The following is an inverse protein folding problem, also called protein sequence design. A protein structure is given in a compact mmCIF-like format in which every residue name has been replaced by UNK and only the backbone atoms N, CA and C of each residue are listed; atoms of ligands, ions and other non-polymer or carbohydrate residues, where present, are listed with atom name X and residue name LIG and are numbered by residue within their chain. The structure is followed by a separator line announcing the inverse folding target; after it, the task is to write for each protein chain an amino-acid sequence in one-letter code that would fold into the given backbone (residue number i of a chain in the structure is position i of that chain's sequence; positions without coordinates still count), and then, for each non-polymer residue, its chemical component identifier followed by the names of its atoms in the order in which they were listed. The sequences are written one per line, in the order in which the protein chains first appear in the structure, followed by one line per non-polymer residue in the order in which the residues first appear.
data_IF_102344644508
#
_entry.id   IF_102344644508
#
_cell.length_a   1.000
_cell.length_b   1.000
_cell.length_c   1.000
_cell.angle_alpha   90.00
_cell.angle_beta   90.00
_cell.angle_gamma   90.00
#
_symmetry.space_group_name_H-M   'P 1'
#
loop_
_entity.id
_entity.type
_entity.pdbx_description
1 polymer ?
#
# COMPACT_ATOMS: atom_id res chain seq x y z
N UNK A 1 -19.47 90.23 15.72
CA UNK A 1 -18.07 90.20 16.38
C UNK A 1 -18.02 88.71 16.91
N UNK A 2 -17.12 88.23 16.24
CA UNK A 2 -16.39 86.60 17.14
C UNK A 2 -17.49 85.42 16.62
N UNK A 3 -17.00 85.31 15.57
CA UNK A 3 -16.37 83.11 15.24
C UNK A 3 -17.39 82.86 16.07
N UNK A 4 -17.35 80.95 14.73
CA UNK A 4 -17.99 80.06 15.45
C UNK A 4 -17.23 78.38 16.46
N UNK A 5 -17.44 78.20 16.93
CA UNK A 5 -16.65 76.82 17.52
C UNK A 5 -17.26 75.30 16.87
N UNK A 6 -16.50 75.19 16.44
CA UNK A 6 -16.77 73.60 15.71
C UNK A 6 -16.20 72.72 16.59
N UNK A 7 -17.11 71.43 16.61
CA UNK A 7 -17.22 70.00 17.35
C UNK A 7 -17.53 69.11 16.33
N UNK A 8 -16.63 68.61 15.68
CA UNK A 8 -17.02 66.99 14.93
C UNK A 8 -17.50 66.26 15.64
N UNK A 9 -19.04 65.94 15.57
CA UNK A 9 -18.97 64.06 15.69
C UNK A 9 -18.51 63.22 15.24
N UNK A 10 -17.86 62.22 16.17
CA UNK A 10 -17.60 61.05 16.08
C UNK A 10 -16.98 60.70 14.33
N UNK A 11 -15.95 59.83 14.64
CA UNK A 11 -14.79 58.76 14.16
C UNK A 11 -15.50 57.66 13.13
N UNK A 12 -15.35 58.21 11.96
CA UNK A 12 -16.06 57.00 11.12
C UNK A 12 -15.21 55.52 11.15
N UNK A 13 -15.13 54.45 12.23
CA UNK A 13 -14.60 53.32 12.67
C UNK A 13 -15.43 52.51 13.48
N UNK A 14 -16.31 51.86 12.96
CA UNK A 14 -17.00 50.80 13.94
C UNK A 14 -18.68 50.35 13.49
N UNK A 15 -18.96 49.74 12.00
CA UNK A 15 -20.27 49.71 12.34
C UNK A 15 -20.32 48.49 10.84
N UNK A 16 -19.35 47.87 10.48
CA UNK A 16 -19.49 46.88 9.40
C UNK A 16 -18.67 45.65 9.90
N UNK A 17 -19.55 44.63 10.30
CA UNK A 17 -19.42 43.25 10.46
C UNK A 17 -20.25 43.25 11.56
N UNK A 18 -21.45 42.61 11.62
CA UNK A 18 -22.56 41.49 11.82
C UNK A 18 -23.41 40.82 10.18
N UNK A 19 -22.85 40.09 9.42
CA UNK A 19 -23.45 39.89 8.52
C UNK A 19 -23.28 38.25 8.49
N UNK A 20 -23.77 37.35 8.94
CA UNK A 20 -23.93 35.88 8.42
C UNK A 20 -22.92 35.58 9.64
N UNK A 21 -23.56 35.18 10.72
CA UNK A 21 -23.13 33.46 11.33
C UNK A 21 -24.25 32.44 10.80
N UNK A 22 -24.03 32.24 9.73
CA UNK A 22 -25.21 31.15 8.98
C UNK A 22 -24.19 29.60 8.95
N UNK A 23 -24.20 28.47 9.78
CA UNK A 23 -23.84 28.03 10.19
C UNK A 23 -23.27 26.88 8.70
N UNK A 24 -22.19 27.10 7.80
CA UNK A 24 -21.62 26.59 7.18
C UNK A 24 -20.86 25.29 7.92
N UNK A 25 -21.65 24.59 8.25
CA UNK A 25 -21.54 23.01 8.74
C UNK A 25 -20.99 22.21 6.90
N UNK A 26 -20.55 22.72 6.15
CA UNK A 26 -20.52 22.26 4.67
C UNK A 26 -19.42 21.32 4.88
N UNK A 27 -19.47 20.02 5.67
CA UNK A 27 -19.17 18.44 5.57
C UNK A 27 -18.07 18.72 4.49
N UNK A 28 -16.92 18.40 4.85
CA UNK A 28 -16.01 18.16 3.95
C UNK A 28 -15.98 16.55 3.36
N UNK A 29 -17.36 16.77 2.83
CA UNK A 29 -17.03 15.21 1.91
C UNK A 29 -15.70 15.24 0.86
N UNK A 30 -14.36 14.81 1.82
CA UNK A 30 -13.66 14.55 0.65
C UNK A 30 -14.04 13.37 -0.10
N UNK A 31 -14.29 14.05 -1.31
CA UNK A 31 -14.15 13.23 -2.85
C UNK A 31 -13.31 12.37 -2.96
N UNK A 32 -13.51 11.35 -1.87
CA UNK A 32 -12.79 10.12 -2.16
C UNK A 32 -13.36 9.66 -3.30
N UNK A 33 -12.75 9.67 -4.88
CA UNK A 33 -13.11 9.13 -5.91
C UNK A 33 -12.62 7.47 -5.39
N UNK A 34 -13.71 6.58 -6.13
CA UNK A 34 -13.55 5.15 -5.70
C UNK A 34 -11.64 4.69 -6.07
N UNK A 35 -10.71 4.22 -4.80
CA UNK A 35 -10.10 3.57 -5.54
C UNK A 35 -9.99 2.45 -6.59
N UNK A 36 -9.08 3.17 -7.43
CA UNK A 36 -9.04 1.96 -8.87
C UNK A 36 -7.79 0.88 -8.47
N UNK A 37 -8.40 0.14 -8.80
CA UNK A 37 -7.70 -1.31 -8.92
C UNK A 37 -6.55 -1.23 -9.16
N UNK A 38 -5.19 -1.72 -8.82
CA UNK A 38 -4.30 -1.74 -9.55
C UNK A 38 -3.98 -3.02 -10.03
N UNK A 39 -3.16 -2.82 -11.34
CA UNK A 39 -2.70 -3.92 -12.41
C UNK A 39 -1.35 -3.82 -12.64
N UNK A 40 -1.07 -4.83 -12.21
CA UNK A 40 1.11 -5.09 -12.50
C UNK A 40 1.11 -6.65 -13.54
N UNK A 41 0.85 -6.37 -14.75
CA UNK A 41 1.44 -7.42 -15.99
C UNK A 41 2.98 -6.91 -16.74
N UNK A 42 3.87 -7.72 -16.03
CA UNK A 42 5.08 -6.72 -16.62
C UNK A 42 6.39 -8.39 -16.62
N UNK A 43 6.87 -8.29 -17.46
CA UNK A 43 7.97 -9.37 -17.58
C UNK A 43 9.47 -8.06 -17.01
N UNK A 44 10.35 -8.60 -16.38
CA UNK A 44 11.39 -7.98 -16.03
C UNK A 44 13.01 -8.92 -16.00
N UNK A 45 13.70 -7.91 -16.80
CA UNK A 45 14.60 -8.93 -16.72
C UNK A 45 15.98 -7.85 -16.28
N UNK A 46 16.38 -8.99 -14.80
CA UNK A 46 17.44 -9.01 -13.81
C UNK A 46 18.81 -8.72 -14.68
N UNK A 47 19.35 -7.99 -13.40
CA UNK A 47 21.07 -8.18 -13.75
C UNK A 47 21.68 -8.94 -14.64
N UNK A 48 21.12 -10.54 -13.50
CA UNK A 48 21.76 -11.86 -13.95
C UNK A 48 20.98 -12.63 -15.35
N UNK A 49 20.50 -11.61 -16.32
CA UNK A 49 19.62 -11.94 -17.28
C UNK A 49 18.81 -12.70 -17.08
N UNK A 50 18.23 -13.06 -15.78
CA UNK A 50 16.89 -13.83 -15.69
C UNK A 50 15.32 -12.89 -15.60
N UNK A 51 15.00 -13.89 -16.24
CA UNK A 51 13.28 -13.24 -16.86
C UNK A 51 12.28 -13.52 -15.66
N UNK A 52 11.79 -12.28 -15.34
CA UNK A 52 10.72 -12.82 -13.68
C UNK A 52 9.56 -11.82 -14.42
N UNK A 53 8.37 -13.07 -14.77
CA UNK A 53 6.72 -12.64 -14.99
C UNK A 53 6.27 -11.82 -13.18
N UNK A 54 5.47 -11.10 -13.28
CA UNK A 54 4.70 -10.92 -12.03
C UNK A 54 3.27 -10.73 -13.32
N UNK A 55 2.09 -11.25 -12.61
CA UNK A 55 0.47 -11.04 -12.98
C UNK A 55 0.55 -10.24 -11.19
N UNK A 56 0.01 -9.16 -10.53
CA UNK A 56 -0.47 -8.72 -9.63
C UNK A 56 -1.86 -7.75 -10.32
N UNK A 57 -3.18 -8.33 -9.86
CA UNK A 57 -4.48 -7.72 -9.80
C UNK A 57 -5.47 -7.64 -8.94
N UNK A 58 -5.57 -6.96 -8.59
CA UNK A 58 -6.86 -6.05 -7.22
C UNK A 58 -7.60 -5.98 -8.44
N UNK A 59 -9.31 -5.79 -7.40
CA UNK A 59 -10.22 -5.66 -8.07
C UNK A 59 -10.93 -4.97 -6.73
N UNK A 60 -12.27 -4.40 -6.84
CA UNK A 60 -13.18 -4.24 -6.16
C UNK A 60 -13.82 -5.16 -5.23
N UNK A 61 -14.17 -4.84 -3.85
CA UNK A 61 -14.38 -5.69 -2.71
C UNK A 61 -16.11 -5.85 -3.44
N UNK A 62 -16.38 -7.52 -3.25
CA UNK A 62 -17.92 -7.45 -3.55
C UNK A 62 -18.85 -6.76 -2.51
N UNK A 63 -20.29 -6.79 -2.55
CA UNK A 63 -20.95 -6.38 -1.33
C UNK A 63 -20.60 -7.39 -0.01
N UNK A 64 -20.48 -6.67 0.63
CA UNK A 64 -20.02 -7.67 2.02
C UNK A 64 -19.02 -8.67 2.37
N UNK A 65 -18.10 -7.87 1.37
CA UNK A 65 -17.04 -9.19 1.10
C UNK A 65 -16.28 -8.71 2.22
N UNK A 66 -15.92 -7.58 2.08
CA UNK A 66 -14.65 -6.41 2.85
C UNK A 66 -15.63 -6.16 4.06
N UNK A 67 -14.57 -6.20 5.14
CA UNK A 67 -15.30 -5.93 6.42
C UNK A 67 -13.92 -4.79 7.65
N UNK A 68 -14.93 -4.06 8.55
CA UNK A 68 -13.82 -3.21 8.67
C UNK A 68 -13.02 -4.12 9.62
N UNK A 69 -11.78 -3.79 9.78
CA UNK A 69 -10.47 -4.45 10.72
C UNK A 69 -10.60 -3.38 11.28
N UNK A 70 -10.35 -4.22 12.51
CA UNK A 70 -10.11 -3.50 14.32
C UNK A 70 -8.74 -2.78 14.11
N UNK A 71 -8.46 -1.92 13.59
CA UNK A 71 -7.36 -1.71 13.30
C UNK A 71 -7.10 -0.77 15.03
N UNK A 72 -7.73 -0.92 15.97
CA UNK A 72 -7.28 -0.41 17.22
C UNK A 72 -6.39 -1.44 18.30
N UNK A 73 -6.61 -2.11 18.02
CA UNK A 73 -6.82 -3.78 18.47
C UNK A 73 -5.16 -4.64 17.92
N UNK A 74 -4.70 -3.84 16.74
CA UNK A 74 -4.04 -4.92 16.11
C UNK A 74 -2.70 -3.10 15.67
N UNK A 75 -3.07 -1.97 15.88
CA UNK A 75 -1.99 -0.78 15.68
C UNK A 75 -2.13 -0.73 13.88
N UNK A 76 -3.10 -1.17 13.51
CA UNK A 76 -3.09 -0.29 11.97
C UNK A 76 -4.01 0.58 11.62
N UNK A 77 -3.98 1.21 10.88
CA UNK A 77 -5.17 2.28 10.35
C UNK A 77 -6.64 1.69 10.18
N UNK A 78 -7.40 1.88 10.98
CA UNK A 78 -8.48 1.11 10.55
C UNK A 78 -9.29 1.47 9.42
N UNK A 79 -9.66 0.70 8.62
CA UNK A 79 -10.73 1.05 7.24
C UNK A 79 -11.39 -0.49 6.95
N UNK A 80 -12.25 -0.08 5.90
CA UNK A 80 -12.62 -1.04 5.36
C UNK A 80 -11.74 -1.45 3.77
N UNK A 81 -11.62 -2.11 3.48
CA UNK A 81 -10.70 -1.88 2.20
C UNK A 81 -11.43 -1.59 1.13
N UNK A 82 -11.50 -0.86 0.10
CA UNK A 82 -12.31 -1.12 -1.26
C UNK A 82 -11.83 -1.85 -2.32
N UNK A 83 -10.49 -1.95 -2.21
CA UNK A 83 -9.92 -3.56 -3.45
C UNK A 83 -9.06 -4.26 -2.54
N UNK A 84 -9.02 -4.90 -3.31
CA UNK A 84 -8.20 -6.27 -2.11
C UNK A 84 -7.95 -7.24 -3.50
N UNK A 85 -6.23 -7.30 -3.26
CA UNK A 85 -5.61 -8.32 -4.22
C UNK A 85 -6.01 -9.49 -4.64
N UNK A 86 -6.40 -9.74 -6.02
CA UNK A 86 -7.00 -10.73 -6.49
C UNK A 86 -6.53 -12.04 -6.99
N UNK A 87 -5.39 -11.69 -7.34
CA UNK A 87 -4.15 -12.31 -7.66
C UNK A 87 -2.48 -11.84 -7.52
N UNK A 88 -1.47 -13.05 -6.98
CA UNK A 88 -0.25 -12.96 -7.54
C UNK A 88 -0.15 -13.77 -8.48
N UNK A 89 0.58 -13.42 -9.06
CA UNK A 89 1.34 -14.72 -9.95
C UNK A 89 2.83 -14.20 -10.30
N UNK A 90 3.98 -15.18 -10.15
CA UNK A 90 4.95 -15.31 -10.25
C UNK A 90 5.65 -16.18 -11.40
N UNK A 91 6.50 -15.70 -12.48
CA UNK A 91 7.05 -16.81 -13.20
C UNK A 91 8.40 -16.46 -13.02
N UNK A 92 9.55 -17.54 -13.11
CA UNK A 92 11.19 -17.43 -13.03
C UNK A 92 11.17 -17.86 -14.30
N UNK A 93 11.93 -17.24 -15.36
CA UNK A 93 12.69 -17.98 -16.55
C UNK A 93 11.25 -19.28 -17.15
N UNK A 94 10.06 -18.39 -17.18
CA UNK A 94 8.88 -19.03 -17.98
C UNK A 94 8.28 -20.25 -16.78
N UNK A 95 8.58 -20.43 -15.57
CA UNK A 95 8.54 -21.70 -14.68
C UNK A 95 7.76 -20.97 -13.41
N UNK A 96 6.39 -21.20 -13.50
CA UNK A 96 5.45 -20.64 -12.18
C UNK A 96 6.39 -21.03 -11.11
N UNK A 97 6.44 -20.09 -10.06
CA UNK A 97 6.52 -19.75 -8.80
C UNK A 97 5.56 -19.87 -7.76
N UNK A 98 5.30 -20.43 -7.35
CA UNK A 98 4.08 -20.80 -6.37
C UNK A 98 4.40 -19.99 -4.86
N UNK A 99 3.25 -19.05 -4.75
CA UNK A 99 3.14 -18.12 -3.62
C UNK A 99 1.77 -18.30 -3.22
N UNK A 100 1.53 -18.95 -1.73
CA UNK A 100 0.60 -19.34 -1.58
C UNK A 100 -0.72 -17.80 -1.29
N UNK A 101 -1.86 -18.12 -1.29
CA UNK A 101 -2.88 -17.14 -1.54
C UNK A 101 -2.88 -16.27 0.20
N UNK A 102 -2.54 -17.25 1.08
CA UNK A 102 -2.44 -16.26 2.40
C UNK A 102 -1.38 -15.17 2.62
N UNK A 103 -0.19 -15.42 2.04
CA UNK A 103 0.54 -14.22 1.96
C UNK A 103 0.78 -13.51 0.67
N UNK A 104 -0.47 -13.02 0.62
CA UNK A 104 -0.74 -12.02 -0.63
C UNK A 104 -1.74 -11.31 -0.52
N UNK A 105 -3.05 -12.14 0.45
CA UNK A 105 -4.76 -11.65 0.55
C UNK A 105 -4.66 -10.46 1.59
N UNK A 106 -3.79 -9.95 1.91
CA UNK A 106 -3.86 -8.56 2.54
C UNK A 106 -3.18 -7.57 2.27
N UNK A 107 -2.93 -8.01 1.12
CA UNK A 107 -2.53 -6.69 0.54
C UNK A 107 -3.33 -6.02 -0.45
N UNK A 108 -3.53 -4.72 -0.16
CA UNK A 108 -4.56 -3.67 -0.49
C UNK A 108 -4.27 -2.21 -0.57
N UNK A 109 -5.00 -1.91 -1.76
CA UNK A 109 -4.36 -0.26 -2.38
C UNK A 109 -2.56 -0.64 -2.63
N UNK A 110 -2.79 -1.19 -3.38
CA UNK A 110 -1.13 -1.50 -4.01
C UNK A 110 -1.03 -0.04 -4.86
N UNK A 111 0.14 0.33 -4.71
CA UNK A 111 0.40 1.48 -5.55
C UNK A 111 2.13 1.22 -6.37
N UNK A 112 2.51 0.85 -6.10
CA UNK A 112 4.11 0.10 -7.09
C UNK A 112 4.41 -1.39 -6.77
N UNK A 113 4.67 -1.93 -7.90
CA UNK A 113 5.03 -3.42 -7.49
C UNK A 113 6.95 -3.30 -8.10
N UNK A 114 7.70 -3.47 -7.56
CA UNK A 114 9.19 -3.39 -8.20
C UNK A 114 9.78 -4.24 -7.75
N UNK A 115 10.57 -5.52 -8.82
CA UNK A 115 11.37 -6.46 -9.17
C UNK A 115 12.78 -5.71 -9.23
N UNK A 116 13.65 -6.99 -8.62
CA UNK A 116 14.76 -6.68 -8.48
C UNK A 116 16.30 -8.22 -8.09
N UNK A 117 17.25 -7.80 -8.12
CA UNK A 117 17.73 -8.80 -7.95
C UNK A 117 19.07 -8.24 -6.20
N UNK A 118 19.82 -9.40 -6.06
CA UNK A 118 20.44 -8.86 -4.70
C UNK A 118 21.06 -10.40 -4.23
N UNK A 119 22.40 -10.36 -4.97
CA UNK A 119 23.14 -11.64 -5.34
C UNK A 119 21.94 -12.25 -6.36
N UNK A 120 22.34 -13.88 -5.66
CA UNK A 120 21.62 -15.02 -6.13
C UNK A 120 19.77 -14.99 -6.23
N UNK A 121 19.36 -14.02 -5.56
CA UNK A 121 18.08 -14.27 -4.68
C UNK A 121 17.24 -13.04 -5.79
N UNK A 122 16.01 -13.25 -5.91
CA UNK A 122 15.02 -12.63 -6.60
C UNK A 122 14.36 -11.39 -5.34
N UNK A 123 14.09 -10.51 -5.27
CA UNK A 123 13.54 -9.45 -4.48
C UNK A 123 12.21 -9.21 -5.68
N UNK A 124 11.13 -9.32 -4.65
CA UNK A 124 9.99 -8.03 -5.30
C UNK A 124 9.13 -7.61 -3.96
N UNK A 125 9.14 -6.21 -4.42
CA UNK A 125 8.86 -5.44 -3.21
C UNK A 125 7.32 -4.97 -3.70
N UNK A 126 6.05 -5.36 -3.01
CA UNK A 126 5.25 -4.53 -3.50
C UNK A 126 4.23 -3.79 -2.64
N UNK A 127 4.08 -2.61 -2.58
CA UNK A 127 3.95 -1.52 -1.92
C UNK A 127 2.41 -1.28 -1.74
N UNK A 128 2.04 -1.02 -0.63
CA UNK A 128 0.21 -1.05 -0.60
C UNK A 128 -0.22 -0.64 0.81
N UNK A 129 -1.03 -0.87 1.15
CA UNK A 129 -2.11 -0.80 2.60
C UNK A 129 -3.31 -0.38 3.27
N UNK A 130 -4.01 -0.48 4.54
CA UNK A 130 -4.90 0.66 4.93
C UNK A 130 -3.63 1.85 4.96
N UNK A 131 -4.21 2.93 4.43
CA UNK A 131 -3.97 4.29 4.39
C UNK A 131 -3.06 4.52 2.96
N UNK A 132 -2.40 5.45 3.09
CA UNK A 132 -1.90 6.15 2.09
C UNK A 132 0.17 5.89 2.08
N UNK A 133 0.14 4.23 1.62
CA UNK A 133 0.91 3.52 1.59
C UNK A 133 1.79 3.04 2.46
N UNK A 134 0.68 2.13 3.76
CA UNK A 134 1.92 2.32 5.18
C UNK A 134 2.66 0.91 5.25
N UNK A 135 3.10 0.14 4.37
CA UNK A 135 3.86 -1.08 4.42
C UNK A 135 4.29 -1.49 3.30
N UNK A 136 5.20 -1.85 2.79
CA UNK A 136 6.27 -2.43 1.91
C UNK A 136 6.02 -4.14 1.77
N UNK A 137 5.77 -5.28 1.92
CA UNK A 137 5.79 -6.39 1.59
C UNK A 137 7.07 -6.90 0.63
N UNK A 138 8.50 -7.01 0.85
CA UNK A 138 9.08 -7.84 0.50
C UNK A 138 9.21 -9.25 0.23
N UNK A 139 9.22 -10.00 -0.51
CA UNK A 139 9.46 -11.11 -1.03
C UNK A 139 10.64 -11.86 -1.77
N UNK A 140 11.45 -12.27 -0.40
CA UNK A 140 12.62 -12.79 -0.77
C UNK A 140 12.76 -14.18 -1.34
N UNK A 141 12.83 -14.30 -2.75
CA UNK A 141 12.57 -15.58 -3.42
C UNK A 141 13.95 -16.02 -3.75
N UNK A 142 14.33 -17.28 -3.15
CA UNK A 142 15.82 -18.37 -3.63
C UNK A 142 15.54 -19.92 -3.83
N UNK A 143 15.78 -19.47 -5.34
CA UNK A 143 15.30 -20.46 -6.24
C UNK A 143 13.71 -21.04 -6.40
N UNK A 144 13.97 -22.29 -6.85
CA UNK A 144 12.12 -22.68 -6.74
C UNK A 144 11.12 -22.87 -5.24
N UNK A 145 12.07 -23.19 -4.42
CA UNK A 145 11.70 -24.43 -2.80
C UNK A 145 11.10 -23.18 -1.86
N UNK A 146 11.02 -22.03 -2.21
CA UNK A 146 10.15 -21.45 -0.68
C UNK A 146 10.92 -19.79 -1.31
N UNK A 147 10.39 -18.99 0.23
CA UNK A 147 10.76 -17.55 0.40
C UNK A 147 10.81 -17.41 1.62
N UNK A 148 10.75 -16.08 1.78
CA UNK A 148 10.97 -15.59 3.02
C UNK A 148 10.12 -14.37 2.53
N UNK A 149 9.14 -14.09 3.11
CA UNK A 149 8.16 -12.34 3.22
C UNK A 149 8.25 -11.29 4.21
N UNK A 150 8.86 -10.42 4.00
CA UNK A 150 8.94 -9.15 5.21
C UNK A 150 7.89 -8.40 4.93
N UNK A 151 7.18 -8.04 5.87
CA UNK A 151 6.18 -6.70 6.36
C UNK A 151 6.92 -5.47 7.21
N UNK A 152 7.32 -4.37 6.69
CA UNK A 152 7.89 -3.57 6.78
C UNK A 152 7.29 -2.07 6.60
N UNK A 153 8.16 -0.74 7.06
CA UNK A 153 7.22 0.33 6.68
C UNK A 153 7.15 0.72 5.66
N UNK A 154 7.04 1.90 5.04
CA UNK A 154 7.39 2.66 3.81
C UNK A 154 8.99 1.84 3.30
N UNK A 155 9.88 2.05 4.36
CA UNK A 155 11.32 2.28 3.80
C UNK A 155 11.70 1.00 4.58
N UNK A 156 11.88 -0.20 4.10
CA UNK A 156 11.66 -1.39 4.83
C UNK A 156 13.09 -1.90 6.14
N UNK A 157 13.44 -1.17 6.82
CA UNK A 157 14.47 -0.93 7.90
C UNK A 157 13.53 -1.09 9.01
N UNK A 158 12.73 -1.16 9.06
CA UNK A 158 11.79 -1.50 10.26
C UNK A 158 10.77 -2.93 9.70
N UNK A 159 11.41 -4.11 10.32
CA UNK A 159 10.59 -5.43 10.34
C UNK A 159 9.45 -5.49 11.10
N UNK A 160 8.64 -5.77 10.76
CA UNK A 160 7.02 -5.41 11.87
C UNK A 160 7.29 -7.15 11.70
N UNK A 161 6.50 -8.05 10.23
CA UNK A 161 6.55 -9.19 10.54
C UNK A 161 7.47 -9.66 9.42
N UNK A 162 7.99 -11.18 9.80
CA UNK A 162 8.91 -12.11 9.02
C UNK A 162 7.95 -13.44 8.39
N UNK A 163 7.75 -13.91 7.83
CA UNK A 163 7.69 -15.47 7.37
C UNK A 163 8.15 -16.00 6.87
N UNK A 164 8.57 -17.26 6.62
CA UNK A 164 9.25 -18.03 5.81
C UNK A 164 8.27 -19.16 6.06
N UNK A 165 8.14 -19.35 3.95
CA UNK A 165 7.52 -20.18 3.26
C UNK A 165 8.32 -21.35 2.38
N UNK A 166 8.11 -22.90 2.65
CA UNK A 166 9.18 -23.42 2.18
C UNK A 166 8.74 -24.64 1.82
N UNK A 167 8.66 -25.26 0.61
CA UNK A 167 8.08 -26.14 -0.26
C UNK A 167 9.40 -27.41 -0.98
N UNK A 168 10.31 -27.28 -0.38
CA UNK A 168 11.73 -27.79 -0.63
C UNK A 168 11.14 -29.69 -1.23
N UNK A 169 9.87 -30.36 -1.01
CA UNK A 169 9.78 -31.52 -1.62
C UNK A 169 9.24 -31.68 -2.57
N UNK A 170 8.88 -30.23 -3.00
CA UNK A 170 8.21 -30.23 -4.69
C UNK A 170 9.17 -30.06 -5.57
N UNK A 171 10.54 -29.35 -4.87
CA UNK A 171 11.74 -28.93 -5.85
C UNK A 171 12.79 -29.55 -5.37
N UNK A 172 13.13 -30.93 -5.25
CA UNK A 172 14.29 -31.48 -4.01
C UNK A 172 15.72 -31.46 -5.25
N UNK A 173 15.28 -31.22 -6.57
CA UNK A 173 16.68 -31.05 -7.49
C UNK A 173 16.93 -29.71 -8.03
N UNK A 174 15.98 -28.78 -7.46
CA UNK A 174 16.63 -27.66 -7.38
C UNK A 174 18.08 -27.56 -6.67
N UNK A 175 19.15 -27.15 -7.15
CA UNK A 175 20.50 -26.64 -6.43
C UNK A 175 20.45 -25.13 -6.23
N UNK A 176 19.28 -24.60 -6.24
CA UNK A 176 19.65 -23.17 -5.70
C UNK A 176 18.38 -23.33 -4.18
N UNK A 177 17.65 -24.96 -3.82
CA UNK A 177 17.56 -24.87 -2.98
C UNK A 177 17.94 -25.33 -1.84
N UNK A 178 17.92 -24.37 -0.93
CA UNK A 178 19.22 -23.86 0.06
C UNK A 178 17.62 -24.26 1.29
N UNK A 179 18.14 -25.42 2.15
CA UNK A 179 17.12 -25.46 3.25
C UNK A 179 17.46 -24.38 4.14
N UNK A 180 18.41 -23.10 3.94
CA UNK A 180 18.71 -22.28 4.91
C UNK A 180 18.43 -20.57 4.63
N UNK A 181 16.98 -20.80 4.42
CA UNK A 181 16.47 -19.38 5.33
C UNK A 181 16.51 -19.76 6.43
N UNK A 182 17.11 -19.84 7.28
CA UNK A 182 16.86 -19.65 8.76
C UNK A 182 16.67 -18.83 8.95
#
# INVERSE_FOLDING_TARGET
MMTPMNTRGMSRLLKWLLISCLAGSSRVYAQMDGAIPYVHEKTHVLPSGKKVDVNLRERHCKNGECREVDGGMWGMDSGIPRVITETLRVRIEGRPFPIPEKFYKDFTNTHAVNVSEDKERIILEVKGGDGAGAYTARFVLGGMCGFERRICGEVCEEIWERTTWYNSFAYETDPLCKSGIQ
#
